data_IF_624786449166
#
_entry.id   IF_624786449166
#
_cell.length_a   1.000
_cell.length_b   1.000
_cell.length_c   1.000
_cell.angle_alpha   90.00
_cell.angle_beta   90.00
_cell.angle_gamma   90.00
#
_symmetry.space_group_name_H-M   'P 1'
#
loop_
_entity.id
_entity.type
_entity.pdbx_description
1 polymer ?
#
# COMPACT_ATOMS: atom_id res chain seq x y z
N UNK A 1 1.87 -7.14 12.99
CA UNK A 1 1.03 -5.50 13.13
C UNK A 1 1.77 -5.16 11.48
N UNK A 2 0.79 -4.56 10.88
CA UNK A 2 1.20 -3.15 9.21
C UNK A 2 1.04 -1.70 9.61
N UNK A 3 2.52 -1.32 9.21
CA UNK A 3 2.36 -0.13 9.27
C UNK A 3 2.79 0.43 7.59
N UNK A 4 2.78 1.62 7.17
CA UNK A 4 2.86 2.13 5.88
C UNK A 4 4.63 3.53 6.10
N UNK A 5 5.21 3.19 5.40
CA UNK A 5 6.53 3.90 5.26
C UNK A 5 6.48 4.17 3.97
N UNK A 6 6.83 5.77 3.99
CA UNK A 6 7.44 6.23 2.25
C UNK A 6 8.94 5.63 1.92
N UNK A 7 8.90 4.84 0.54
CA UNK A 7 10.04 4.46 -0.08
C UNK A 7 11.71 5.16 0.32
N UNK A 8 11.24 6.73 0.99
CA UNK A 8 12.46 7.52 1.43
C UNK A 8 12.96 7.51 2.40
N UNK A 9 12.13 6.78 3.50
CA UNK A 9 12.71 6.39 5.19
C UNK A 9 13.41 5.71 5.09
N UNK A 10 14.74 5.92 5.42
CA UNK A 10 15.55 4.77 6.08
C UNK A 10 14.70 3.36 6.60
N UNK A 11 15.40 1.94 6.34
CA UNK A 11 15.03 1.16 6.69
C UNK A 11 14.78 0.59 7.99
N UNK A 12 14.33 -0.17 8.32
CA UNK A 12 14.08 -0.56 9.82
C UNK A 12 14.22 -2.31 9.81
N UNK A 13 15.18 -2.71 11.41
CA UNK A 13 14.52 -4.15 11.03
C UNK A 13 13.20 -4.24 11.55
N UNK A 14 12.53 -3.40 12.41
CA UNK A 14 10.87 -3.56 13.05
C UNK A 14 10.32 -2.92 11.70
N UNK A 15 10.81 -3.01 10.34
CA UNK A 15 9.85 -3.16 9.54
C UNK A 15 9.15 -4.55 8.99
N UNK A 16 10.00 -5.34 9.64
CA UNK A 16 9.41 -6.64 9.15
C UNK A 16 9.75 -7.02 7.42
N UNK A 17 8.50 -7.38 6.99
CA UNK A 17 8.39 -7.43 5.22
C UNK A 17 8.44 -6.10 4.84
N UNK A 18 8.88 -5.81 3.84
CA UNK A 18 8.75 -4.81 3.23
C UNK A 18 8.16 -4.66 2.09
N UNK A 19 7.01 -4.13 1.34
CA UNK A 19 5.84 -4.84 0.46
C UNK A 19 5.91 -3.38 -0.50
N UNK A 20 6.29 -3.05 -1.73
CA UNK A 20 5.94 -1.93 -2.39
C UNK A 20 4.38 -2.16 -3.10
N UNK A 21 3.60 -1.25 -2.73
CA UNK A 21 1.88 -1.02 -3.07
C UNK A 21 1.79 -0.46 -4.17
N UNK A 22 2.56 0.33 -5.12
CA UNK A 22 2.59 0.85 -6.12
C UNK A 22 2.19 0.16 -7.34
N UNK A 23 2.07 0.62 -8.68
CA UNK A 23 2.26 0.01 -9.77
C UNK A 23 3.30 0.37 -10.32
N UNK A 24 4.08 1.53 -9.80
CA UNK A 24 5.30 2.19 -10.65
C UNK A 24 6.17 2.12 -9.68
N UNK A 25 7.67 1.52 -9.81
CA UNK A 25 8.88 1.65 -8.78
C UNK A 25 8.86 3.15 -8.84
N UNK A 26 9.15 3.57 -7.73
CA UNK A 26 9.77 5.04 -7.19
C UNK A 26 10.58 5.55 -8.01
N UNK A 27 10.50 6.78 -8.55
CA UNK A 27 11.33 7.57 -9.20
C UNK A 27 12.41 7.60 -8.94
N UNK A 28 13.67 7.73 -9.50
CA UNK A 28 15.00 7.49 -8.43
C UNK A 28 15.67 6.91 -7.25
N UNK A 29 14.78 5.52 -7.59
CA UNK A 29 15.12 4.60 -5.99
C UNK A 29 15.80 3.51 -6.16
N UNK A 30 16.99 3.32 -5.88
CA UNK A 30 17.90 1.87 -6.31
C UNK A 30 16.91 0.85 -5.63
N UNK A 31 17.36 -0.62 -5.96
CA UNK A 31 16.55 -1.35 -5.23
C UNK A 31 17.30 -1.67 -4.34
N UNK A 32 18.31 -1.49 -3.83
CA UNK A 32 19.14 -1.22 -2.13
C UNK A 32 18.37 -0.57 -1.09
N UNK A 33 18.74 0.43 -1.87
CA UNK A 33 17.86 1.56 -1.14
C UNK A 33 16.31 1.64 -0.55
N UNK A 34 15.57 0.98 -1.60
CA UNK A 34 14.44 0.95 -1.36
C UNK A 34 14.10 -0.53 -0.33
N UNK A 35 14.97 -1.01 -0.49
CA UNK A 35 15.31 -2.45 0.23
C UNK A 35 13.38 -3.32 0.43
N UNK A 36 13.05 -3.21 -0.63
CA UNK A 36 11.44 -4.05 -0.99
C UNK A 36 12.10 -5.69 -0.78
N UNK A 37 11.02 -5.98 -0.56
CA UNK A 37 11.25 -7.26 -0.24
C UNK A 37 9.97 -7.95 -1.14
N UNK A 38 9.14 -7.44 -1.54
CA UNK A 38 8.22 -7.57 -2.24
C UNK A 38 7.76 -6.57 -3.30
N UNK A 39 7.28 -6.92 -4.11
CA UNK A 39 6.12 -5.56 -4.97
C UNK A 39 4.92 -6.62 -5.61
N UNK A 40 3.90 -6.38 -5.08
CA UNK A 40 2.60 -6.17 -5.32
C UNK A 40 1.84 -4.82 -6.28
N UNK A 41 2.19 -5.06 -7.41
CA UNK A 41 1.98 -4.10 -8.90
C UNK A 41 0.03 -4.17 -8.52
N UNK A 42 0.14 -5.41 -8.75
CA UNK A 42 -1.88 -5.58 -8.76
C UNK A 42 -2.36 -5.22 -8.12
N UNK A 43 -2.11 -5.15 -6.79
CA UNK A 43 -3.22 -4.68 -5.74
C UNK A 43 -3.28 -2.70 -5.61
N UNK A 44 -2.45 -1.92 -6.21
CA UNK A 44 -2.68 -0.97 -6.43
C UNK A 44 -3.65 -0.61 -7.26
N UNK A 45 -4.08 1.10 -6.95
CA UNK A 45 -5.44 1.16 -7.73
C UNK A 45 -4.90 0.75 -9.45
N UNK A 46 -5.85 0.94 -10.47
CA UNK A 46 -6.34 0.64 -11.95
C UNK A 46 -5.42 2.39 -12.18
N UNK A 47 -4.98 2.11 -13.29
CA UNK A 47 -4.60 3.32 -13.87
C UNK A 47 -5.44 4.56 -14.06
N UNK A 48 -6.81 3.87 -14.31
CA UNK A 48 -8.09 5.10 -14.48
C UNK A 48 -8.31 5.59 -12.90
N UNK A 49 -8.30 5.00 -12.22
CA UNK A 49 -8.92 5.34 -10.76
C UNK A 49 -7.58 6.07 -10.28
N UNK A 50 -6.23 6.04 -10.43
CA UNK A 50 -5.49 7.00 -10.32
C UNK A 50 -5.21 8.30 -10.77
N UNK A 51 -5.53 8.35 -11.84
CA UNK A 51 -5.63 9.62 -12.98
C UNK A 51 -6.70 10.41 -12.49
N UNK A 52 -7.58 9.69 -12.33
CA UNK A 52 -9.05 10.48 -11.99
C UNK A 52 -8.68 11.18 -10.66
N UNK A 53 -8.38 10.53 -9.06
CA UNK A 53 -7.82 10.98 -8.15
C UNK A 53 -6.84 12.22 -8.51
N UNK A 54 -5.83 12.11 -8.74
CA UNK A 54 -4.99 12.84 -8.94
C UNK A 54 -4.15 13.69 -7.85
N UNK A 55 -4.51 13.08 -6.35
CA UNK A 55 -4.12 13.84 -5.48
C UNK A 55 -5.04 14.72 -5.14
N UNK A 56 -6.33 14.85 -5.29
CA UNK A 56 -7.09 15.69 -5.57
C UNK A 56 -8.02 15.31 -4.16
N UNK A 57 -7.67 16.04 -2.76
CA UNK A 57 -8.28 15.67 -1.49
C UNK A 57 -9.48 15.42 -1.68
N UNK A 58 -10.37 16.66 -2.55
CA UNK A 58 -11.75 16.86 -2.24
C UNK A 58 -12.29 15.39 -2.87
N UNK A 59 -11.76 14.59 -3.60
CA UNK A 59 -11.98 13.47 -4.31
C UNK A 59 -12.08 11.97 -3.32
N UNK A 60 -11.16 12.42 -2.09
CA UNK A 60 -10.93 11.25 -1.15
C UNK A 60 -11.93 10.41 -0.96
N UNK A 61 -13.30 10.51 -0.40
CA UNK A 61 -13.84 9.74 0.02
C UNK A 61 -14.44 8.72 -1.50
N UNK A 62 -14.52 9.37 -2.51
CA UNK A 62 -15.19 8.81 -3.81
C UNK A 62 -14.23 7.71 -4.01
N UNK A 63 -12.54 8.15 -3.56
CA UNK A 63 -11.68 7.50 -4.36
C UNK A 63 -11.51 6.27 -3.39
N UNK A 64 -11.75 6.03 -1.66
CA UNK A 64 -11.74 5.08 -1.07
C UNK A 64 -12.56 4.28 -1.65
N UNK A 65 -13.91 4.56 -1.45
CA UNK A 65 -14.79 3.49 -2.42
C UNK A 65 -14.75 3.07 -3.59
N UNK A 66 -14.50 3.79 -4.48
CA UNK A 66 -13.60 2.96 -5.92
C UNK A 66 -13.05 2.17 -5.82
N UNK A 67 -11.38 2.33 -4.44
CA UNK A 67 -10.74 1.43 -4.56
C UNK A 67 -11.15 0.35 -3.60
N UNK A 68 -11.83 0.27 -2.83
CA UNK A 68 -12.10 -0.76 -2.23
C UNK A 68 -12.90 -1.66 -3.06
N UNK A 69 -13.92 -1.02 -3.70
CA UNK A 69 -14.51 -2.03 -5.11
C UNK A 69 -13.48 -2.95 -5.85
N UNK A 70 -12.20 -1.97 -6.36
CA UNK A 70 -11.18 -2.68 -6.99
C UNK A 70 -10.81 -4.08 -6.24
N UNK A 71 -10.73 -3.95 -5.10
CA UNK A 71 -10.09 -4.79 -3.88
C UNK A 71 -10.94 -6.20 -3.64
N UNK A 72 -11.94 -5.77 -4.18
CA UNK A 72 -13.04 -7.15 -3.64
C UNK A 72 -12.38 -8.20 -4.63
N UNK A 73 -12.54 -9.05 -3.93
CA UNK A 73 -12.25 -10.62 -4.69
C UNK A 73 -10.57 -10.33 -5.10
N UNK A 74 -10.00 -9.58 -4.57
CA UNK A 74 -8.34 -9.34 -5.22
C UNK A 74 -7.51 -10.20 -4.10
N UNK A 75 -7.15 -11.62 -4.54
CA UNK A 75 -6.48 -12.39 -3.82
C UNK A 75 -5.20 -11.67 -3.60
N UNK A 76 -4.38 -10.84 -3.54
CA UNK A 76 -3.12 -10.12 -3.00
C UNK A 76 -3.81 -9.35 -1.10
N UNK A 77 -5.00 -9.01 -1.48
CA UNK A 77 -5.27 -8.90 -0.35
C UNK A 77 -5.38 -9.74 0.94
N UNK A 78 -5.20 -11.08 0.36
CA UNK A 78 -5.71 -12.24 1.27
C UNK A 78 -4.31 -12.67 1.38
N UNK A 79 -3.48 -12.85 0.19
CA UNK A 79 -2.12 -13.16 0.80
C UNK A 79 -1.23 -11.98 1.41
N UNK A 80 -1.67 -10.62 1.42
CA UNK A 80 -0.95 -9.92 2.77
C UNK A 80 -1.26 -9.76 4.22
N UNK A 81 -2.57 -10.35 3.99
CA UNK A 81 -3.53 -10.68 5.36
C UNK A 81 -2.79 -11.30 6.36
N UNK A 82 -2.34 -12.50 5.19
CA UNK A 82 -1.66 -13.99 5.44
C UNK A 82 -0.50 -13.37 6.52
N UNK A 83 0.03 -12.81 5.20
CA UNK A 83 1.76 -12.19 6.27
C UNK A 83 1.58 -11.76 7.59
N UNK A 84 0.76 -10.28 7.36
CA UNK A 84 0.50 -9.68 8.03
C UNK A 84 0.10 -10.67 9.74
N UNK A 85 -0.48 -11.45 9.56
CA UNK A 85 -0.94 -12.67 10.66
C UNK A 85 0.37 -13.09 11.14
N UNK A 86 1.38 -13.47 10.63
CA UNK A 86 2.85 -13.96 11.08
C UNK A 86 3.66 -13.29 11.43
N UNK A 87 3.80 -12.05 11.21
CA UNK A 87 4.72 -10.96 11.52
C UNK A 87 4.26 -9.48 11.13
N UNK A 88 5.45 -8.96 11.42
CA UNK A 88 5.07 -7.39 10.59
C UNK A 88 5.00 -6.94 9.58
N UNK A 89 4.36 -6.43 8.88
CA UNK A 89 4.62 -5.72 7.60
C UNK A 89 4.45 -4.42 6.76
N UNK A 90 5.52 -4.03 6.44
CA UNK A 90 5.18 -2.91 6.67
C UNK A 90 5.24 -2.47 4.94
N UNK A 91 4.07 -1.43 4.36
CA UNK A 91 3.43 -1.28 2.73
C UNK A 91 4.47 -0.03 2.67
N UNK A 92 4.95 0.05 1.53
CA UNK A 92 5.91 0.96 1.46
C UNK A 92 5.23 1.95 -0.03
N UNK A 93 5.37 2.95 -0.03
CA UNK A 93 4.79 4.15 -0.85
C UNK A 93 6.01 5.15 -1.47
N UNK A 94 5.50 5.80 -2.61
CA UNK A 94 6.07 7.09 -2.32
C UNK A 94 5.65 8.20 -2.53
N UNK A 95 4.29 8.37 -2.05
CA UNK A 95 3.03 9.42 -2.44
C UNK A 95 3.63 10.23 -1.12
N UNK A 96 3.38 11.56 -1.27
CA UNK A 96 3.47 12.75 -0.43
C UNK A 96 2.98 12.47 0.83
N UNK A 97 1.72 11.97 0.81
CA UNK A 97 0.76 12.11 2.17
C UNK A 97 0.25 10.72 2.03
N UNK A 98 0.80 9.91 2.96
CA UNK A 98 0.29 9.02 3.46
C UNK A 98 -0.97 8.71 4.08
N UNK A 99 -1.34 9.61 4.56
CA UNK A 99 -2.90 9.55 4.92
C UNK A 99 -3.82 9.55 4.40
N UNK A 100 -3.52 10.18 2.50
CA UNK A 100 -4.42 9.87 1.76
C UNK A 100 -4.21 9.28 0.75
N UNK A 101 -2.98 7.87 0.68
CA UNK A 101 -2.78 7.58 -0.22
C UNK A 101 -3.38 6.21 -0.32
N UNK A 102 -3.31 5.32 -1.48
CA UNK A 102 -4.08 4.25 -1.20
C UNK A 102 -3.85 3.26 -0.67
N UNK A 103 -2.24 3.14 -0.39
CA UNK A 103 -1.84 2.40 1.00
C UNK A 103 -2.62 2.49 2.13
N UNK A 104 -3.34 3.73 2.70
CA UNK A 104 -4.17 4.09 4.04
C UNK A 104 -5.20 3.12 3.87
N UNK A 105 -6.06 2.98 2.34
CA UNK A 105 -7.07 2.01 2.12
C UNK A 105 -6.80 1.17 2.45
N UNK A 106 -5.92 0.63 1.89
CA UNK A 106 -5.63 -0.99 1.70
C UNK A 106 -4.74 -1.29 3.49
N UNK A 107 -4.72 -0.18 4.15
CA UNK A 107 -3.90 -0.73 5.80
C UNK A 107 -5.37 -0.63 6.36
N UNK A 108 -6.55 -0.08 6.15
CA UNK A 108 -7.38 -0.22 6.97
C UNK A 108 -8.51 -1.05 6.76
N UNK A 109 -8.37 -1.98 5.45
CA UNK A 109 -8.65 -2.83 4.90
C UNK A 109 -8.18 -4.67 5.99
N UNK A 110 -6.81 -4.48 5.98
CA UNK A 110 -6.06 -5.30 6.51
C UNK A 110 -6.25 -5.67 7.97
N UNK A 111 -5.99 -4.13 8.19
CA UNK A 111 -6.44 -4.08 9.82
C UNK A 111 -7.70 -4.45 10.18
N UNK A 112 -9.05 -4.61 9.31
CA UNK A 112 -9.95 -4.82 9.83
C UNK A 112 -9.98 -6.04 9.63
N UNK A 113 -9.61 -7.03 8.80
CA UNK A 113 -9.18 -8.30 8.57
C UNK A 113 -8.55 -9.25 9.93
N UNK A 114 -7.54 -8.14 10.09
CA UNK A 114 -7.02 -8.84 11.33
C UNK A 114 -7.75 -8.79 12.90
N UNK A 115 -8.71 -7.73 13.10
CA UNK A 115 -9.51 -7.68 13.94
C UNK A 115 -10.58 -8.51 13.94
N UNK A 116 -11.17 -9.20 13.19
CA UNK A 116 -12.45 -10.50 12.81
C UNK A 116 -11.93 -10.99 13.42
#
# INVERSE_FOLDING_TARGET
MIRIKRVYEKPSPDDGIRVLVERLWPRGVSKEKAAVDRWCKEIAPSPELRKWYSHDVSKWEEFKQRYLKELDGNQLVERLSALAARGDVTLIIAARDPERSSAAVLLGLLEHREGA
#
